data_IF_663570078171
#
_entry.id   IF_663570078171
#
_cell.length_a   1.000
_cell.length_b   1.000
_cell.length_c   1.000
_cell.angle_alpha   90.00
_cell.angle_beta   90.00
_cell.angle_gamma   90.00
#
_symmetry.space_group_name_H-M   'P 1'
#
loop_
_entity.id
_entity.type
_entity.pdbx_description
1 polymer ?
#
# COMPACT_ATOMS: atom_id res chain seq x y z
N UNK A 1 17.90 -62.53 -28.85
CA UNK A 1 18.17 -62.90 -27.38
C UNK A 1 18.42 -61.24 -26.85
N UNK A 2 17.66 -61.01 -25.90
CA UNK A 2 17.69 -60.06 -24.87
C UNK A 2 19.43 -59.46 -24.12
N UNK A 3 19.11 -58.62 -23.54
CA UNK A 3 20.97 -57.42 -23.93
C UNK A 3 21.45 -58.00 -22.57
N UNK A 4 22.67 -57.30 -22.55
CA UNK A 4 23.25 -57.51 -21.18
C UNK A 4 23.28 -55.64 -20.43
N UNK A 5 23.09 -55.19 -19.53
CA UNK A 5 23.24 -54.42 -18.92
C UNK A 5 24.92 -54.69 -17.94
N UNK A 6 25.73 -54.22 -17.31
CA UNK A 6 26.66 -53.98 -16.11
C UNK A 6 26.75 -52.51 -15.88
N UNK A 7 26.08 -51.80 -14.84
CA UNK A 7 26.50 -51.55 -13.90
C UNK A 7 27.36 -51.34 -12.85
N UNK A 8 27.81 -50.69 -11.70
CA UNK A 8 28.89 -49.65 -11.52
C UNK A 8 29.85 -50.32 -10.21
N UNK A 9 31.07 -49.62 -10.15
CA UNK A 9 32.25 -49.77 -8.94
C UNK A 9 32.26 -48.62 -8.40
N UNK A 10 32.82 -48.78 -6.94
CA UNK A 10 32.77 -47.65 -6.08
C UNK A 10 33.93 -47.58 -5.59
N UNK A 11 34.51 -46.14 -5.46
CA UNK A 11 34.97 -45.82 -4.50
C UNK A 11 36.59 -46.24 -3.60
N UNK A 12 37.06 -45.51 -3.42
CA UNK A 12 38.20 -45.08 -1.89
C UNK A 12 39.44 -45.81 -2.86
N UNK A 13 40.68 -45.15 -1.93
CA UNK A 13 40.72 -44.11 -1.26
C UNK A 13 42.81 -44.57 -1.53
N UNK A 14 43.32 -42.51 -1.89
CA UNK A 14 44.25 -42.70 -1.08
C UNK A 14 45.01 -40.96 -0.40
N UNK A 15 45.29 -40.99 0.51
CA UNK A 15 45.88 -40.03 1.24
C UNK A 15 47.24 -39.73 1.84
N UNK A 16 47.72 -38.43 2.16
CA UNK A 16 48.88 -37.91 2.72
C UNK A 16 49.70 -37.29 1.51
N UNK A 17 50.02 -35.73 1.30
CA UNK A 17 50.54 -35.22 2.31
C UNK A 17 50.19 -34.01 2.14
N UNK A 18 50.84 -33.17 3.53
CA UNK A 18 50.66 -31.79 3.77
C UNK A 18 51.70 -30.95 3.17
N UNK A 19 51.16 -29.39 3.07
CA UNK A 19 52.12 -28.41 3.04
C UNK A 19 51.15 -27.23 2.71
N UNK A 20 51.10 -26.25 3.72
CA UNK A 20 50.94 -25.12 3.68
C UNK A 20 51.77 -23.92 2.55
N UNK A 21 50.28 -23.16 1.70
CA UNK A 21 50.98 -21.80 1.44
C UNK A 21 49.66 -21.01 1.12
N UNK A 22 49.42 -20.20 2.04
CA UNK A 22 48.94 -18.84 2.06
C UNK A 22 49.76 -18.00 1.69
N UNK A 23 49.47 -17.23 0.48
CA UNK A 23 50.11 -16.02 0.44
C UNK A 23 49.44 -15.11 -0.69
N UNK A 24 48.95 -13.74 -0.27
CA UNK A 24 48.84 -12.72 0.31
C UNK A 24 49.98 -12.30 -1.36
N UNK A 25 49.28 -11.52 -1.67
CA UNK A 25 49.67 -10.55 -2.55
C UNK A 25 49.54 -9.15 -1.76
N UNK A 26 50.93 -8.37 -1.46
CA UNK A 26 50.53 -7.46 -1.18
C UNK A 26 50.36 -5.76 -1.29
N UNK A 27 49.55 -5.39 -0.28
CA UNK A 27 49.61 -3.54 -0.52
C UNK A 27 51.01 -3.31 -0.91
N UNK A 28 50.85 -2.47 -1.57
CA UNK A 28 51.83 -1.39 -2.18
C UNK A 28 51.50 0.17 -1.56
N UNK A 29 52.09 0.69 -0.42
CA UNK A 29 51.90 1.51 0.31
C UNK A 29 52.89 2.73 -0.59
N UNK A 30 52.21 3.49 -0.87
CA UNK A 30 52.56 5.12 -1.47
C UNK A 30 52.12 6.10 -0.51
N UNK A 31 53.27 6.39 0.53
CA UNK A 31 53.23 7.64 1.36
C UNK A 31 53.92 8.33 0.60
N UNK A 32 53.06 9.25 0.54
CA UNK A 32 53.62 10.61 -0.19
C UNK A 32 52.46 11.57 0.15
N UNK A 33 53.14 12.12 1.21
CA UNK A 33 52.43 13.94 1.58
C UNK A 33 51.35 14.12 2.25
N UNK A 34 51.01 14.58 3.30
CA UNK A 34 50.29 15.07 3.98
C UNK A 34 49.75 16.56 3.17
N UNK A 35 48.97 16.29 2.08
CA UNK A 35 48.05 17.96 1.63
C UNK A 35 47.30 17.91 2.93
N UNK A 36 46.97 19.17 3.17
CA UNK A 36 45.98 19.50 3.96
C UNK A 36 44.81 19.96 3.02
N UNK A 37 43.42 19.29 3.47
CA UNK A 37 42.03 19.41 2.58
C UNK A 37 41.87 21.20 3.48
N UNK A 38 41.92 22.03 3.02
CA UNK A 38 41.04 23.32 3.14
C UNK A 38 40.32 23.19 2.60
N UNK A 39 38.74 23.60 2.85
CA UNK A 39 37.71 23.87 2.33
C UNK A 39 38.22 25.01 1.68
N UNK A 40 38.16 24.78 0.25
CA UNK A 40 38.13 26.49 -0.54
C UNK A 40 36.23 27.26 -0.77
N UNK A 41 36.52 27.78 0.10
CA UNK A 41 35.53 29.30 0.11
C UNK A 41 35.50 29.69 -1.02
N UNK A 42 34.29 29.90 -1.73
CA UNK A 42 34.38 30.41 -3.19
C UNK A 42 33.24 31.50 -2.65
N UNK A 43 33.02 32.97 -2.68
CA UNK A 43 32.30 33.48 -2.20
C UNK A 43 31.10 33.95 -2.11
N UNK A 44 29.88 33.81 -1.41
CA UNK A 44 28.63 34.18 -2.05
C UNK A 44 28.46 35.74 -2.05
N UNK A 45 27.90 35.99 -3.04
CA UNK A 45 27.98 37.49 -3.74
C UNK A 45 26.57 38.37 -2.92
N UNK A 46 26.66 38.62 -1.91
CA UNK A 46 26.42 40.23 -1.28
C UNK A 46 26.63 41.51 -2.55
N UNK A 47 25.36 41.67 -2.62
CA UNK A 47 25.26 43.35 -3.17
C UNK A 47 23.67 43.70 -1.92
N UNK A 48 24.26 44.74 -0.93
CA UNK A 48 24.09 46.06 -1.44
C UNK A 48 23.13 46.84 -1.00
N UNK A 49 22.15 46.79 -0.01
CA UNK A 49 21.81 47.77 0.58
C UNK A 49 21.94 49.32 0.07
N UNK A 50 20.61 50.02 -1.16
CA UNK A 50 21.11 50.78 -0.81
C UNK A 50 19.48 51.83 -0.38
N UNK A 51 19.71 52.55 0.44
CA UNK A 51 18.50 53.38 1.23
C UNK A 51 18.41 54.82 0.03
N UNK A 52 16.93 55.09 -0.53
CA UNK A 52 16.99 56.27 -0.61
C UNK A 52 15.49 56.36 -0.36
N UNK A 53 15.09 57.53 0.36
CA UNK A 53 13.54 57.84 0.71
C UNK A 53 12.86 58.53 -0.30
N UNK A 54 11.44 58.79 -0.53
CA UNK A 54 11.32 59.84 -1.12
C UNK A 54 10.78 60.84 0.31
N UNK A 55 10.91 62.22 -0.12
CA UNK A 55 10.31 63.58 0.84
C UNK A 55 9.16 64.21 0.15
N UNK A 56 8.12 64.17 1.20
CA UNK A 56 7.15 65.32 1.60
C UNK A 56 7.08 65.93 0.21
N UNK A 57 5.95 66.64 -0.02
CA UNK A 57 5.53 67.87 -0.51
C UNK A 57 3.98 67.79 -0.26
N UNK A 58 4.12 68.41 1.32
CA UNK A 58 3.12 69.60 1.23
C UNK A 58 1.66 70.21 0.54
N UNK A 59 1.12 70.91 1.53
CA UNK A 59 -0.32 71.49 1.50
C UNK A 59 -0.88 70.83 2.27
N UNK A 60 -1.23 71.36 3.63
CA UNK A 60 -2.39 72.81 3.84
C UNK A 60 -3.58 72.03 4.77
N UNK A 61 -3.70 72.56 5.84
CA UNK A 61 -5.54 72.48 6.55
C UNK A 61 -6.15 73.40 6.21
N UNK A 62 -7.08 73.28 6.69
CA UNK A 62 -7.47 73.89 8.52
C UNK A 62 -8.38 73.55 9.34
N UNK A 63 -8.39 73.34 10.68
CA UNK A 63 -9.03 72.68 11.84
C UNK A 63 -10.39 73.64 11.59
N UNK A 64 -11.22 73.75 13.26
CA UNK A 64 -11.72 72.78 13.84
C UNK A 64 -12.99 73.31 14.62
N UNK A 65 -13.72 71.69 15.03
CA UNK A 65 -14.61 72.06 16.53
C UNK A 65 -14.66 70.85 17.05
N UNK A 66 -13.73 70.49 17.88
CA UNK A 66 -14.69 70.69 19.62
C UNK A 66 -15.46 70.05 19.98
N UNK A 67 -15.32 69.31 20.94
CA UNK A 67 -14.72 69.44 22.44
C UNK A 67 -15.23 68.68 23.51
N UNK A 68 -14.26 67.85 24.20
CA UNK A 68 -14.25 67.46 25.79
C UNK A 68 -15.13 66.17 26.14
N UNK A 69 -15.09 65.28 27.07
CA UNK A 69 -14.02 64.93 27.70
C UNK A 69 -14.56 63.90 28.93
N UNK A 70 -12.79 63.08 29.56
CA UNK A 70 -13.03 62.76 30.76
C UNK A 70 -13.94 62.05 31.74
N UNK A 71 -13.34 60.81 31.82
CA UNK A 71 -12.77 60.27 33.07
C UNK A 71 -14.06 60.18 33.94
N UNK A 72 -14.22 59.31 34.85
CA UNK A 72 -12.79 58.77 36.24
C UNK A 72 -13.99 57.64 37.32
N UNK A 73 -13.54 56.80 38.05
CA UNK A 73 -13.86 55.59 39.06
C UNK A 73 -14.50 55.52 39.97
N UNK A 74 -15.26 54.90 40.45
CA UNK A 74 -15.30 54.80 41.83
C UNK A 74 -15.93 53.29 42.14
N UNK A 75 -15.29 52.34 43.44
CA UNK A 75 -15.92 51.77 44.06
C UNK A 75 -16.63 51.36 45.06
N UNK A 76 -16.61 50.36 45.36
CA UNK A 76 -17.20 49.44 46.64
C UNK A 76 -18.73 49.48 47.44
N UNK A 77 -19.42 48.36 47.38
CA UNK A 77 -19.66 47.78 48.93
C UNK A 77 -20.23 46.95 48.73
N UNK A 78 -20.15 45.38 49.47
CA UNK A 78 -20.60 43.96 49.99
C UNK A 78 -22.20 43.90 50.04
N UNK A 79 -22.36 42.29 49.81
CA UNK A 79 -23.20 41.63 50.77
C UNK A 79 -25.10 41.14 49.63
N UNK A 80 -25.19 39.54 49.50
CA UNK A 80 -25.15 39.15 50.21
C UNK A 80 -25.88 37.91 49.73
N UNK A 81 -25.36 36.46 50.10
CA UNK A 81 -25.62 35.26 49.85
C UNK A 81 -27.37 34.88 49.05
N UNK A 82 -27.32 34.20 48.02
CA UNK A 82 -28.32 32.48 48.56
C UNK A 82 -28.07 31.96 47.54
N UNK A 83 -28.08 30.59 47.65
CA UNK A 83 -27.89 29.55 46.92
C UNK A 83 -28.86 28.77 46.07
N UNK A 84 -28.39 28.22 44.89
CA UNK A 84 -28.87 27.07 44.36
C UNK A 84 -28.92 26.96 42.81
N UNK A 85 -29.09 25.86 42.13
CA UNK A 85 -29.09 25.32 41.22
C UNK A 85 -28.56 25.71 39.68
N UNK A 86 -27.34 25.58 39.69
CA UNK A 86 -26.14 24.98 38.18
C UNK A 86 -27.58 24.03 36.95
N UNK A 87 -28.14 24.72 36.69
CA UNK A 87 -28.51 23.91 34.78
C UNK A 87 -27.23 24.12 34.25
N UNK A 88 -26.50 22.62 34.09
CA UNK A 88 -25.67 22.42 32.94
C UNK A 88 -26.41 22.34 31.92
N UNK A 89 -26.01 23.28 30.78
CA UNK A 89 -26.20 23.07 29.10
C UNK A 89 -24.78 22.71 28.83
N UNK A 90 -25.15 20.62 28.55
CA UNK A 90 -24.68 20.00 27.85
C UNK A 90 -24.11 20.60 26.48
N UNK A 91 -22.85 20.82 25.65
CA UNK A 91 -22.29 21.01 24.73
C UNK A 91 -22.18 19.73 24.36
N UNK A 92 -22.34 18.65 23.31
CA UNK A 92 -22.40 17.58 22.79
C UNK A 92 -21.22 17.52 22.60
N UNK A 93 -20.02 17.31 23.28
CA UNK A 93 -18.35 16.96 22.91
C UNK A 93 -18.58 15.52 23.11
N UNK A 94 -18.56 15.28 21.60
CA UNK A 94 -18.29 13.04 21.86
C UNK A 94 -17.33 13.03 22.40
N UNK A 95 -18.10 12.85 23.71
CA UNK A 95 -16.47 11.64 24.68
C UNK A 95 -16.48 10.19 24.11
N UNK A 96 -15.32 9.44 23.45
CA UNK A 96 -14.89 8.54 23.60
C UNK A 96 -14.94 8.03 24.89
N UNK A 97 -15.49 7.14 25.36
CA UNK A 97 -15.62 6.63 26.88
C UNK A 97 -13.82 5.86 27.41
N UNK A 98 -12.94 6.57 27.43
CA UNK A 98 -11.56 5.98 28.16
C UNK A 98 -12.16 5.22 29.54
N UNK A 99 -11.85 3.79 29.25
CA UNK A 99 -11.81 2.75 29.86
C UNK A 99 -12.30 1.27 29.14
N UNK A 100 -11.29 -0.02 29.55
CA UNK A 100 -11.49 -1.23 29.28
C UNK A 100 -12.51 -1.81 28.12
N UNK A 101 -11.93 -1.38 26.61
CA UNK A 101 -12.24 -2.34 25.76
C UNK A 101 -11.14 -3.31 25.55
N UNK A 102 -10.92 -4.39 26.42
CA UNK A 102 -10.62 -5.25 26.49
C UNK A 102 -10.00 -5.84 24.54
N UNK A 103 -9.19 -6.76 23.94
CA UNK A 103 -9.07 -7.02 22.69
C UNK A 103 -10.21 -6.92 22.18
N UNK A 104 -10.55 -6.34 21.00
CA UNK A 104 -11.28 -6.80 20.23
C UNK A 104 -11.04 -7.00 18.48
N UNK A 105 -11.82 -8.18 17.98
CA UNK A 105 -10.95 -8.77 16.73
C UNK A 105 -11.01 -7.87 15.90
N UNK A 106 -9.72 -7.46 15.02
CA UNK A 106 -9.81 -7.17 13.61
C UNK A 106 -10.36 -7.99 12.75
N UNK A 107 -11.71 -8.15 11.73
CA UNK A 107 -12.43 -9.26 10.79
C UNK A 107 -11.44 -8.34 9.72
N UNK A 108 -10.85 -9.29 9.07
CA UNK A 108 -10.10 -9.44 7.72
C UNK A 108 -10.46 -9.73 6.67
N UNK A 109 -11.05 -9.26 5.15
CA UNK A 109 -11.46 -10.26 4.14
C UNK A 109 -10.58 -11.15 3.49
N UNK A 110 -9.47 -11.68 4.62
CA UNK A 110 -8.09 -12.42 4.27
C UNK A 110 -8.12 -13.49 5.11
N UNK A 111 -8.32 -14.66 5.31
CA UNK A 111 -7.77 -15.70 5.35
C UNK A 111 -6.55 -16.16 4.39
N UNK A 112 -5.24 -14.97 5.21
CA UNK A 112 -4.01 -14.53 4.57
C UNK A 112 -4.23 -14.43 3.06
N UNK A 113 -4.83 -12.96 2.75
CA UNK A 113 -4.31 -12.41 1.31
C UNK A 113 -3.73 -11.17 1.69
N UNK A 114 -3.16 -10.63 2.64
CA UNK A 114 -1.90 -9.96 2.86
C UNK A 114 -1.49 -10.31 4.09
N UNK A 115 -0.23 -10.84 4.28
CA UNK A 115 -0.01 -11.31 5.35
C UNK A 115 0.64 -10.49 6.23
N UNK A 116 0.78 -8.93 5.34
CA UNK A 116 1.02 -7.29 5.94
C UNK A 116 -0.65 -7.18 6.98
N UNK A 117 -1.64 -7.10 6.69
CA UNK A 117 -2.68 -6.83 7.36
C UNK A 117 -2.89 -7.54 8.72
N UNK A 118 -2.68 -9.51 8.77
CA UNK A 118 -2.66 -9.99 9.84
C UNK A 118 -1.71 -9.69 10.79
N UNK A 119 -0.31 -9.59 10.27
CA UNK A 119 0.58 -8.96 10.73
C UNK A 119 0.62 -7.23 11.68
N UNK A 120 -0.05 -6.39 11.31
CA UNK A 120 -0.32 -5.25 11.31
C UNK A 120 -1.28 -5.15 12.42
N UNK A 121 -2.42 -5.70 11.99
CA UNK A 121 -3.81 -6.51 13.24
C UNK A 121 -3.03 -6.56 14.78
N UNK A 122 -2.00 -7.92 14.56
CA UNK A 122 -1.19 -8.47 15.86
C UNK A 122 -0.85 -7.72 16.69
N UNK A 123 0.37 -6.45 15.69
CA UNK A 123 1.13 -5.37 16.16
C UNK A 123 0.41 -4.68 16.79
N UNK A 124 -0.72 -4.41 16.81
CA UNK A 124 -1.98 -3.21 17.54
C UNK A 124 -2.56 -3.98 18.56
N UNK A 125 -1.99 -5.08 19.08
CA UNK A 125 -2.70 -6.38 19.94
C UNK A 125 -4.57 -6.65 19.48
N UNK A 126 -4.55 -6.87 18.47
CA UNK A 126 -6.09 -7.80 17.90
C UNK A 126 -5.50 -8.55 17.39
N UNK A 127 -6.75 -9.55 17.39
CA UNK A 127 -6.63 -10.79 16.27
C UNK A 127 -7.30 -10.67 15.00
N UNK A 128 -6.19 -11.33 14.09
CA UNK A 128 -6.74 -11.37 12.91
C UNK A 128 -7.72 -12.63 12.43
N UNK A 129 -9.24 -11.72 11.92
CA UNK A 129 -10.23 -13.20 11.58
C UNK A 129 -10.09 -13.12 9.93
N UNK A 130 -9.66 -13.98 9.20
CA UNK A 130 -9.44 -14.34 8.44
C UNK A 130 -10.64 -14.70 7.35
N UNK A 131 -10.88 -14.17 6.33
CA UNK A 131 -12.00 -15.03 5.60
C UNK A 131 -11.65 -15.16 4.47
N UNK A 132 -12.16 -16.47 3.75
CA UNK A 132 -10.98 -17.05 2.36
C UNK A 132 -12.35 -17.04 0.98
N UNK A 133 -11.61 -15.83 -0.15
CA UNK A 133 -12.15 -15.50 -0.68
C UNK A 133 -12.50 -16.64 -2.41
N UNK A 134 -13.27 -16.96 -2.15
CA UNK A 134 -13.65 -17.96 -3.55
C UNK A 134 -13.81 -17.71 -4.80
N UNK A 135 -13.69 -18.28 -5.75
CA UNK A 135 -13.90 -18.33 -7.03
C UNK A 135 -15.19 -18.08 -7.56
N UNK A 136 -16.28 -18.56 -7.37
CA UNK A 136 -17.59 -18.54 -6.75
C UNK A 136 -18.44 -17.50 -6.81
N UNK A 137 -17.92 -16.73 -6.05
CA UNK A 137 -18.08 -15.40 -5.61
C UNK A 137 -17.61 -14.66 -6.51
N UNK A 138 -17.00 -14.67 -7.63
CA UNK A 138 -15.85 -13.41 -8.20
C UNK A 138 -15.07 -13.00 -7.30
N UNK A 139 -14.32 -13.60 -6.25
CA UNK A 139 -13.53 -13.30 -5.03
C UNK A 139 -13.89 -11.80 -4.42
N UNK A 140 -15.00 -11.99 -3.68
CA UNK A 140 -16.05 -10.93 -3.00
C UNK A 140 -15.95 -11.56 -1.37
N UNK A 141 -15.99 -10.59 -0.88
CA UNK A 141 -15.99 -10.50 0.65
C UNK A 141 -17.83 -10.24 0.70
N UNK A 142 -18.19 -11.70 1.39
CA UNK A 142 -19.70 -11.73 1.89
C UNK A 142 -19.74 -11.22 3.35
N UNK A 143 -19.59 -10.23 4.12
CA UNK A 143 -19.42 -10.20 5.62
C UNK A 143 -20.61 -10.48 6.41
N UNK A 144 -22.00 -10.17 5.83
CA UNK A 144 -23.22 -10.65 5.72
C UNK A 144 -23.13 -12.01 5.98
N UNK A 145 -22.86 -12.63 5.62
CA UNK A 145 -22.90 -14.18 6.11
C UNK A 145 -21.80 -14.83 7.61
N UNK A 146 -20.95 -13.50 7.95
CA UNK A 146 -20.29 -14.26 9.08
C UNK A 146 -21.32 -14.12 10.37
N UNK A 147 -20.99 -14.92 11.28
CA UNK A 147 -21.62 -15.16 12.59
C UNK A 147 -21.82 -13.16 13.34
N UNK A 148 -22.88 -13.17 13.61
CA UNK A 148 -23.00 -12.06 14.44
C UNK A 148 -22.40 -11.86 15.57
N UNK A 149 -21.85 -13.13 16.51
CA UNK A 149 -20.59 -12.38 16.94
C UNK A 149 -19.56 -12.49 16.73
N UNK A 150 -19.34 -12.66 15.87
CA UNK A 150 -18.03 -12.12 14.78
C UNK A 150 -18.14 -10.68 14.30
N UNK A 151 -19.03 -9.82 14.09
CA UNK A 151 -19.47 -8.84 13.85
C UNK A 151 -19.53 -8.11 15.11
N UNK A 152 -20.02 -8.43 16.12
CA UNK A 152 -20.22 -7.68 17.17
C UNK A 152 -18.66 -7.08 17.81
N UNK A 153 -17.90 -8.73 17.67
CA UNK A 153 -16.24 -8.15 18.09
C UNK A 153 -15.35 -7.42 17.08
N UNK A 154 -16.07 -7.33 16.27
CA UNK A 154 -14.86 -6.65 15.07
C UNK A 154 -14.67 -5.25 15.33
N UNK A 155 -13.81 -4.78 15.33
CA UNK A 155 -13.65 -3.23 15.43
C UNK A 155 -12.73 -2.92 14.12
N UNK A 156 -12.05 -3.25 13.60
CA UNK A 156 -11.94 -3.20 11.69
C UNK A 156 -12.26 -3.87 10.71
N UNK A 157 -12.69 -3.56 9.43
CA UNK A 157 -13.07 -4.07 8.66
C UNK A 157 -12.07 -3.68 7.39
N UNK A 158 -11.19 -4.98 6.34
CA UNK A 158 -10.08 -4.41 5.62
C UNK A 158 -10.59 -5.57 4.19
N UNK A 159 -10.96 -4.66 3.69
CA UNK A 159 -10.84 -4.86 1.75
C UNK A 159 -10.11 -4.44 0.95
N UNK A 160 -10.06 -5.15 0.10
CA UNK A 160 -8.94 -4.50 -0.92
C UNK A 160 -9.28 -4.94 -1.97
N UNK A 161 -9.91 -3.69 -2.96
CA UNK A 161 -10.49 -3.78 -4.47
C UNK A 161 -10.02 -2.44 -4.93
N UNK A 162 -9.56 -2.71 -6.13
CA UNK A 162 -9.09 -3.92 -6.68
C UNK A 162 -8.15 -4.91 -6.39
N UNK A 163 -8.18 -6.09 -6.29
CA UNK A 163 -7.93 -7.19 -5.48
C UNK A 163 -6.90 -7.87 -6.04
N UNK A 164 -5.65 -7.64 -5.10
CA UNK A 164 -4.51 -8.56 -5.76
C UNK A 164 -4.57 -9.65 -4.26
N UNK A 165 -4.26 -11.03 -5.19
CA UNK A 165 -3.99 -11.44 -6.56
C UNK A 165 -4.80 -11.44 -7.73
N UNK A 166 -6.12 -11.04 -7.33
CA UNK A 166 -7.31 -12.15 -8.17
C UNK A 166 -7.22 -10.94 -9.42
N UNK A 167 -7.15 -9.28 -9.17
CA UNK A 167 -7.60 -8.72 -10.33
C UNK A 167 -9.21 -8.40 -9.59
N UNK A 168 -9.88 -8.97 -8.83
CA UNK A 168 -11.05 -8.68 -8.94
C UNK A 168 -11.60 -7.38 -8.78
N UNK A 169 -12.32 -6.88 -8.90
CA UNK A 169 -13.26 -5.87 -8.30
C UNK A 169 -14.60 -5.52 -8.00
N UNK A 170 -15.29 -4.86 -7.59
CA UNK A 170 -16.57 -4.47 -6.97
C UNK A 170 -17.19 -3.11 -7.11
N UNK A 171 -18.69 -3.12 -6.92
CA UNK A 171 -19.27 -1.57 -7.63
C UNK A 171 -19.48 -1.10 -6.58
N UNK A 172 -20.29 -0.07 -6.74
CA UNK A 172 -20.60 0.76 -5.84
C UNK A 172 -21.59 0.47 -4.59
N UNK A 173 -22.78 -0.17 -5.02
CA UNK A 173 -23.98 -1.01 -4.51
C UNK A 173 -23.28 -1.60 -3.42
N UNK A 174 -22.12 -2.69 -3.59
CA UNK A 174 -21.49 -3.38 -2.77
C UNK A 174 -20.79 -2.81 -1.74
N UNK A 175 -20.06 -1.70 -1.85
CA UNK A 175 -19.23 -0.50 -1.42
C UNK A 175 -20.34 -0.01 0.01
N UNK A 176 -21.29 0.64 -0.80
CA UNK A 176 -22.60 1.24 -0.22
C UNK A 176 -22.79 0.12 1.42
N UNK A 177 -23.75 -1.00 0.43
CA UNK A 177 -23.79 -1.80 1.69
C UNK A 177 -23.07 -2.61 2.81
N UNK A 178 -22.04 -2.75 2.04
CA UNK A 178 -20.87 -2.66 3.31
C UNK A 178 -20.68 -1.79 4.09
N UNK A 179 -20.11 -0.29 3.95
CA UNK A 179 -20.35 0.88 4.58
C UNK A 179 -21.67 0.66 5.45
N UNK A 180 -22.55 0.54 4.92
CA UNK A 180 -23.65 0.52 5.99
C UNK A 180 -23.65 -0.97 6.97
N UNK A 181 -23.28 -2.04 6.84
CA UNK A 181 -23.28 -3.01 7.82
C UNK A 181 -22.14 -2.44 8.70
N UNK A 182 -20.88 -2.31 8.45
CA UNK A 182 -19.96 -1.65 9.24
C UNK A 182 -20.46 -0.27 10.38
N UNK A 183 -21.20 0.70 9.60
CA UNK A 183 -21.83 1.75 10.53
C UNK A 183 -22.68 1.08 11.36
N UNK A 184 -23.79 0.34 11.05
CA UNK A 184 -24.63 -0.63 11.88
C UNK A 184 -23.96 -1.54 13.26
N UNK A 185 -22.97 -1.64 13.00
CA UNK A 185 -22.03 -2.59 14.21
C UNK A 185 -20.82 -1.87 14.61
N UNK A 186 -20.43 -0.66 14.45
CA UNK A 186 -19.14 0.48 15.09
C UNK A 186 -17.84 -0.24 14.47
N UNK A 187 -18.29 -0.34 13.09
CA UNK A 187 -17.16 -1.20 12.75
C UNK A 187 -16.46 -0.13 11.59
N UNK A 188 -15.08 0.18 11.69
CA UNK A 188 -14.13 0.80 11.14
C UNK A 188 -13.83 0.15 9.62
N UNK A 189 -14.24 0.51 8.60
CA UNK A 189 -14.14 0.25 7.21
C UNK A 189 -12.90 0.70 6.73
N UNK A 190 -12.22 -0.15 6.36
CA UNK A 190 -10.25 0.37 5.66
C UNK A 190 -10.53 -0.23 4.25
N UNK A 191 -10.57 0.71 3.02
CA UNK A 191 -10.17 0.19 1.97
C UNK A 191 -9.14 0.34 1.58
N UNK A 192 -8.24 -0.80 1.17
CA UNK A 192 -7.34 -0.17 0.36
C UNK A 192 -7.49 -0.36 -1.45
N UNK A 193 -7.25 0.96 -1.79
CA UNK A 193 -7.48 1.06 -3.57
C UNK A 193 -6.16 1.50 -3.82
N UNK A 194 -5.04 0.58 -3.53
CA UNK A 194 -3.82 1.09 -4.46
C UNK A 194 -3.78 1.33 -5.60
N UNK A 195 -4.90 -0.26 -6.02
CA UNK A 195 -4.56 -0.53 -7.75
C UNK A 195 -5.84 -0.24 -8.37
N UNK A 196 -6.84 1.06 -7.64
CA UNK A 196 -7.78 1.47 -8.53
C UNK A 196 -7.55 1.96 -9.81
N UNK A 197 -6.41 2.92 -9.94
CA UNK A 197 -5.77 3.53 -11.66
C UNK A 197 -5.35 2.78 -12.19
N UNK A 198 -5.13 1.19 -11.91
CA UNK A 198 -4.77 0.22 -13.00
C UNK A 198 -6.11 -0.95 -13.02
N UNK A 199 -6.76 -0.13 -13.69
CA UNK A 199 -8.21 -1.12 -14.16
C UNK A 199 -7.89 -1.12 -16.05
N UNK A 200 -7.96 -2.39 -16.31
CA UNK A 200 -7.75 -2.91 -17.62
C UNK A 200 -9.10 -2.88 -18.28
N UNK A 201 -10.08 -3.76 -18.11
CA UNK A 201 -11.22 -3.37 -19.01
C UNK A 201 -12.36 -2.14 -18.71
N UNK A 202 -13.10 -1.41 -19.64
CA UNK A 202 -13.86 -0.56 -19.32
C UNK A 202 -14.00 0.96 -18.38
N UNK A 203 -14.61 0.93 -17.55
CA UNK A 203 -14.47 2.27 -16.56
C UNK A 203 -13.84 2.05 -15.18
N UNK A 204 -13.03 3.12 -14.27
CA UNK A 204 -12.61 3.18 -13.33
C UNK A 204 -13.49 2.18 -11.94
N UNK A 205 -12.72 1.56 -11.04
CA UNK A 205 -13.49 0.51 -10.27
C UNK A 205 -13.77 1.62 -9.28
N UNK A 206 -14.82 1.44 -8.49
CA UNK A 206 -15.45 3.14 -7.38
C UNK A 206 -14.43 3.01 -6.26
N UNK A 207 -14.02 3.78 -5.91
CA UNK A 207 -13.69 4.27 -4.39
C UNK A 207 -14.76 4.25 -3.54
N UNK A 208 -14.41 3.82 -1.90
CA UNK A 208 -15.35 3.69 -0.94
C UNK A 208 -15.89 5.52 -0.79
N UNK A 209 -15.00 6.03 -0.78
CA UNK A 209 -15.38 7.63 -0.30
C UNK A 209 -16.05 7.86 -1.10
N UNK A 210 -16.92 7.64 -2.61
CA UNK A 210 -17.89 8.03 -3.08
C UNK A 210 -19.60 7.14 -2.65
N UNK A 211 -19.47 6.72 -1.42
CA UNK A 211 -20.46 5.77 -1.11
C UNK A 211 -20.42 6.23 0.67
N UNK A 212 -19.33 6.94 1.32
CA UNK A 212 -19.16 6.77 2.54
C UNK A 212 -18.07 7.87 3.14
N UNK A 213 -18.52 8.40 4.07
CA UNK A 213 -17.13 9.04 4.71
C UNK A 213 -17.15 9.22 5.94
N UNK A 214 -18.29 8.67 6.85
CA UNK A 214 -18.00 8.30 7.99
C UNK A 214 -17.44 6.97 8.68
N UNK A 215 -16.57 6.64 9.56
CA UNK A 215 -16.06 5.55 10.02
C UNK A 215 -15.05 4.68 8.80
N UNK A 216 -15.14 5.11 7.76
CA UNK A 216 -14.29 5.06 6.16
C UNK A 216 -12.61 5.29 6.22
N UNK A 217 -11.95 4.42 5.82
CA UNK A 217 -10.42 5.11 4.77
C UNK A 217 -10.29 4.42 4.17
N UNK A 218 -9.71 4.96 3.22
CA UNK A 218 -9.17 4.71 1.73
C UNK A 218 -7.54 4.56 1.87
N UNK A 219 -6.91 3.77 1.29
CA UNK A 219 -5.45 4.18 0.83
C UNK A 219 -5.28 3.86 -0.55
N UNK A 220 -4.37 4.84 -0.87
CA UNK A 220 -4.19 5.16 -2.01
C UNK A 220 -2.25 5.07 -2.15
N UNK A 221 -1.63 4.40 -3.25
CA UNK A 221 -0.05 4.30 -3.36
C UNK A 221 0.44 4.37 -4.86
N UNK A 222 1.15 5.29 -4.87
CA UNK A 222 1.86 5.74 -6.54
C UNK A 222 3.04 4.68 -6.57
N UNK A 223 2.93 3.80 -5.52
CA UNK A 223 3.96 2.48 -6.50
C UNK A 223 3.18 1.72 -7.09
N UNK A 224 1.94 1.52 -7.47
CA UNK A 224 1.47 0.79 -8.55
C UNK A 224 0.90 1.91 -9.65
N UNK A 225 0.30 3.07 -9.16
CA UNK A 225 -0.32 3.93 -10.68
C UNK A 225 0.83 4.52 -11.34
N UNK A 226 1.95 4.76 -10.28
CA UNK A 226 3.24 5.14 -11.49
C UNK A 226 4.64 4.79 -11.17
N UNK A 227 4.59 3.44 -11.01
CA UNK A 227 5.66 2.41 -10.48
C UNK A 227 7.19 3.22 -9.88
N UNK A 228 6.41 3.96 -8.78
CA UNK A 228 7.49 4.71 -7.45
C UNK A 228 7.13 4.25 -6.50
N UNK A 229 7.97 2.65 -6.56
CA UNK A 229 7.63 1.36 -5.41
C UNK A 229 8.73 2.13 -4.79
N UNK A 230 9.62 2.28 -4.89
CA UNK A 230 11.45 3.34 -3.88
C UNK A 230 10.65 4.23 -3.64
N UNK A 231 10.03 5.24 -3.54
CA UNK A 231 9.88 6.32 -3.29
C UNK A 231 8.62 6.36 -1.80
N UNK A 232 8.24 4.83 -1.68
CA UNK A 232 7.41 4.97 -0.91
C UNK A 232 6.73 6.40 -0.55
N UNK A 233 5.16 6.37 -1.84
CA UNK A 233 5.03 7.50 -1.47
C UNK A 233 3.43 6.94 -1.53
N UNK A 234 2.32 7.60 -0.75
CA UNK A 234 0.85 6.57 -1.08
C UNK A 234 0.08 8.29 0.23
N UNK A 235 -1.36 7.59 0.35
CA UNK A 235 -2.11 8.59 0.96
C UNK A 235 -3.41 7.83 1.88
N UNK A 236 -3.36 8.20 2.78
CA UNK A 236 -4.74 7.85 3.35
C UNK A 236 -5.96 9.21 3.27
N UNK A 237 -7.04 8.76 3.07
CA UNK A 237 -8.49 9.82 2.83
C UNK A 237 -9.34 8.94 3.42
N UNK A 238 -10.74 9.88 4.18
CA UNK A 238 -11.52 9.47 4.64
C UNK A 238 -12.11 10.04 5.82
N UNK A 239 -12.96 9.65 6.91
CA UNK A 239 -13.18 10.32 8.46
C UNK A 239 -12.47 11.17 8.90
N UNK A 240 -12.81 12.78 8.90
CA UNK A 240 -12.03 13.88 9.24
C UNK A 240 -11.33 13.46 10.60
N UNK A 241 -12.25 12.90 11.50
CA UNK A 241 -12.19 12.36 12.71
C UNK A 241 -10.73 11.23 13.07
N UNK A 242 -10.92 10.70 12.07
CA UNK A 242 -9.91 8.82 11.99
C UNK A 242 -8.86 10.06 11.55
N UNK A 243 -8.73 10.63 10.43
CA UNK A 243 -7.38 11.11 9.89
C UNK A 243 -6.87 12.10 11.01
N UNK A 244 -7.47 12.70 11.43
CA UNK A 244 -7.24 13.99 13.06
C UNK A 244 -6.64 12.73 13.88
N UNK A 245 -7.11 11.64 14.32
CA UNK A 245 -6.44 10.52 14.70
C UNK A 245 -5.06 10.25 14.92
N UNK A 246 -5.10 10.31 13.73
CA UNK A 246 -4.04 9.32 12.41
C UNK A 246 -3.15 10.42 12.69
N UNK A 247 -2.92 11.95 12.42
CA UNK A 247 -2.44 12.80 12.23
C UNK A 247 -1.27 12.86 13.73
N UNK A 248 -1.94 12.48 14.47
CA UNK A 248 -1.92 13.06 16.31
C UNK A 248 -0.80 11.60 16.44
N UNK A 249 -0.77 10.63 15.99
CA UNK A 249 -0.65 9.08 16.00
C UNK A 249 1.10 9.42 15.36
N UNK A 250 1.00 9.64 14.42
CA UNK A 250 1.95 9.76 13.34
C UNK A 250 3.21 10.57 13.29
N UNK A 251 3.10 11.00 14.77
CA UNK A 251 4.31 12.47 14.84
C UNK A 251 5.41 11.52 15.84
N UNK A 252 4.51 10.14 16.61
CA UNK A 252 5.18 9.29 16.92
C UNK A 252 6.17 7.91 16.51
N UNK A 253 5.40 7.57 15.50
CA UNK A 253 5.71 6.22 14.66
C UNK A 253 6.51 6.67 13.21
N UNK A 254 7.42 7.46 13.33
CA UNK A 254 8.22 7.66 11.97
C UNK A 254 8.54 8.94 11.08
N UNK A 255 9.52 9.34 10.99
CA UNK A 255 9.85 10.54 9.82
C UNK A 255 8.69 10.91 9.01
N UNK A 256 8.45 12.22 8.85
CA UNK A 256 7.96 12.08 7.67
C UNK A 256 8.51 12.09 5.89
N UNK A 257 8.04 12.23 5.10
CA UNK A 257 7.99 11.71 3.87
C UNK A 257 9.15 13.41 3.43
N UNK A 258 10.25 12.89 2.96
CA UNK A 258 10.83 13.77 2.62
C UNK A 258 10.16 14.92 1.42
N UNK A 259 10.49 16.46 1.17
CA UNK A 259 10.14 17.25 0.19
C UNK A 259 10.09 16.83 -1.02
N UNK A 260 11.18 16.49 -1.38
CA UNK A 260 11.96 16.02 -2.65
C UNK A 260 10.73 14.76 -2.93
N UNK A 261 10.23 13.98 -2.42
CA UNK A 261 9.21 12.57 -2.38
C UNK A 261 7.78 13.77 -2.47
N UNK A 262 7.60 13.95 -1.82
CA UNK A 262 6.42 14.62 -2.02
C UNK A 262 6.04 15.50 -3.02
N UNK A 263 7.17 16.26 -3.56
CA UNK A 263 7.05 16.97 -4.62
C UNK A 263 7.05 16.30 -5.88
N UNK A 264 7.58 15.07 -6.08
CA UNK A 264 7.64 13.81 -7.32
C UNK A 264 6.55 13.29 -6.90
N UNK A 265 6.08 12.74 -5.48
CA UNK A 265 4.33 12.58 -5.72
C UNK A 265 3.45 13.25 -5.90
N UNK A 266 3.11 14.84 -5.94
CA UNK A 266 2.70 15.92 -6.42
C UNK A 266 2.18 16.09 -7.56
N UNK A 267 3.74 16.05 -8.53
CA UNK A 267 3.54 15.71 -10.01
C UNK A 267 3.03 14.07 -10.42
N UNK A 268 3.52 13.20 -10.10
CA UNK A 268 2.79 12.33 -10.78
C UNK A 268 1.04 11.76 -10.54
N UNK A 269 0.63 12.51 -9.51
CA UNK A 269 -0.49 12.39 -9.25
C UNK A 269 -1.39 13.59 -9.95
N UNK A 270 -0.68 14.37 -11.00
CA UNK A 270 -1.86 15.33 -11.68
C UNK A 270 -1.17 15.10 -12.49
N UNK A 271 -0.70 13.86 -13.18
CA UNK A 271 -0.24 13.49 -14.31
C UNK A 271 -0.88 11.72 -15.04
N UNK A 272 -2.25 12.00 -15.80
CA UNK A 272 -3.37 11.01 -15.57
C UNK A 272 -2.87 10.81 -17.48
N UNK A 273 -2.17 11.52 -17.86
CA UNK A 273 -1.95 10.49 -18.94
C UNK A 273 -0.75 9.48 -19.17
N UNK A 274 0.09 9.66 -18.67
CA UNK A 274 1.15 8.80 -17.58
C UNK A 274 0.28 7.84 -17.15
N UNK A 275 -0.40 7.61 -16.25
CA UNK A 275 -1.50 6.58 -15.37
C UNK A 275 -2.42 5.56 -16.68
N UNK A 276 -3.04 6.67 -17.89
CA UNK A 276 -3.52 6.14 -18.86
C UNK A 276 -2.36 5.12 -20.00
N UNK A 277 -1.36 5.73 -19.91
CA UNK A 277 -0.81 5.25 -21.00
C UNK A 277 -0.04 3.81 -20.40
N UNK A 278 0.32 3.74 -19.11
CA UNK A 278 0.57 2.54 -18.26
C UNK A 278 -0.16 1.41 -18.11
N UNK A 279 -1.52 1.99 -18.39
CA UNK A 279 -3.06 1.00 -18.14
C UNK A 279 -2.91 0.27 -19.74
N UNK A 280 -2.68 0.99 -20.41
CA UNK A 280 -2.51 0.76 -21.80
C UNK A 280 -1.62 -0.80 -22.06
N UNK A 281 -0.37 -0.15 -21.33
CA UNK A 281 0.96 -1.15 -21.51
C UNK A 281 0.45 -2.47 -20.64
N UNK A 282 -0.07 -2.44 -19.37
CA UNK A 282 -0.19 -3.39 -18.97
C UNK A 282 -1.71 -4.28 -19.36
N UNK A 283 -2.49 -3.94 -20.37
CA UNK A 283 -3.54 -4.63 -20.92
C UNK A 283 -3.14 -4.50 -21.71
N UNK A 284 -2.30 -4.80 -22.95
CA UNK A 284 -1.41 -5.59 -23.72
C UNK A 284 -0.79 -6.70 -22.99
N UNK A 285 0.31 -6.52 -21.74
CA UNK A 285 0.87 -7.70 -21.27
C UNK A 285 -0.39 -8.54 -20.81
N UNK A 286 -1.34 -8.18 -20.34
CA UNK A 286 -2.58 -8.76 -19.61
C UNK A 286 -2.80 -9.86 -21.27
N UNK A 287 -2.97 -9.53 -22.18
CA UNK A 287 -3.85 -10.26 -23.10
C UNK A 287 -2.83 -10.79 -24.31
N UNK A 288 -1.26 -10.49 -23.79
CA UNK A 288 -0.43 -11.86 -24.35
C UNK A 288 -0.41 -13.03 -23.30
N UNK A 289 -0.98 -13.10 -21.67
CA UNK A 289 -0.54 -13.86 -21.46
C UNK A 289 -1.91 -14.54 -21.28
N UNK A 290 -3.28 -14.14 -21.41
CA UNK A 290 -4.46 -14.76 -21.34
C UNK A 290 -4.97 -15.12 -22.82
N UNK A 291 -4.46 -14.98 -23.59
CA UNK A 291 -4.46 -15.76 -25.35
C UNK A 291 -3.50 -16.56 -24.41
N UNK A 292 -2.14 -17.09 -23.88
CA UNK A 292 -1.17 -17.79 -24.11
C UNK A 292 -1.82 -19.35 -23.40
N UNK A 293 -2.53 -18.49 -22.06
CA UNK A 293 -3.44 -19.30 -21.46
C UNK A 293 -4.62 -20.37 -22.24
N UNK A 294 -5.51 -19.49 -22.62
CA UNK A 294 -6.26 -19.77 -23.37
C UNK A 294 -5.80 -20.96 -24.29
N UNK A 295 -5.06 -20.46 -25.39
CA UNK A 295 -4.13 -21.41 -25.89
C UNK A 295 -4.15 -23.02 -25.70
N UNK A 296 -3.86 -23.31 -24.31
CA UNK A 296 -2.72 -23.80 -23.66
C UNK A 296 -3.65 -24.97 -22.53
N UNK A 297 -4.86 -24.17 -22.23
CA UNK A 297 -6.07 -25.13 -21.11
C UNK A 297 -5.60 -24.32 -20.57
N UNK A 298 -4.97 -23.63 -19.48
CA UNK A 298 -4.65 -23.00 -18.30
C UNK A 298 -6.17 -21.87 -17.91
N UNK A 299 -6.55 -22.01 -16.38
CA UNK A 299 -7.17 -21.27 -16.61
C UNK A 299 -6.66 -20.34 -15.26
N UNK A 300 -7.00 -19.20 -15.90
CA UNK A 300 -6.93 -17.73 -15.13
C UNK A 300 -7.81 -17.41 -14.32
N UNK A 301 -7.75 -16.80 -13.20
CA UNK A 301 -9.06 -15.95 -12.59
C UNK A 301 -9.10 -14.52 -13.79
N UNK A 302 -10.69 -13.84 -13.75
CA UNK A 302 -10.81 -12.88 -14.25
C UNK A 302 -9.92 -11.73 -13.93
N UNK A 303 -8.85 -10.87 -14.77
CA UNK A 303 -8.01 -10.33 -14.29
C UNK A 303 -8.46 -8.31 -14.98
N UNK A 304 -9.71 -7.90 -14.27
CA UNK A 304 -10.20 -6.97 -15.03
C UNK A 304 -9.31 -5.48 -14.75
N UNK A 305 -8.52 -5.81 -13.61
CA UNK A 305 -7.79 -5.05 -13.05
C UNK A 305 -6.51 -5.29 -12.45
N UNK A 306 -5.48 -4.57 -12.06
CA UNK A 306 -4.17 -4.44 -11.18
C UNK A 306 -3.30 -5.06 -12.08
N UNK A 307 -2.02 -5.50 -12.07
CA UNK A 307 -1.27 -6.00 -12.39
C UNK A 307 -0.90 -6.98 -12.20
N UNK A 308 -1.25 -8.09 -11.94
CA UNK A 308 -1.43 -9.76 -11.48
C UNK A 308 -2.73 -10.74 -12.32
N UNK A 309 -1.63 -11.62 -12.91
CA UNK A 309 -2.52 -12.76 -13.35
C UNK A 309 -2.96 -14.02 -11.75
N UNK A 310 -3.54 -14.15 -11.65
CA UNK A 310 -4.03 -15.34 -10.28
C UNK A 310 -4.28 -16.66 -11.44
N UNK A 311 -3.16 -17.37 -11.71
CA UNK A 311 -2.91 -19.00 -12.44
C UNK A 311 -4.12 -20.17 -11.59
N UNK A 312 -4.78 -20.77 -12.14
CA UNK A 312 -4.39 -22.24 -11.58
C UNK A 312 -3.62 -22.66 -12.24
N UNK A 313 -2.85 -23.65 -11.09
CA UNK A 313 -1.79 -24.79 -11.67
C UNK A 313 -2.54 -25.83 -12.54
N UNK A 314 -1.79 -26.52 -13.64
CA UNK A 314 -2.03 -27.48 -14.02
C UNK A 314 -2.49 -29.29 -13.50
N UNK A 315 -4.01 -29.08 -13.41
CA UNK A 315 -4.54 -30.32 -12.76
C UNK A 315 -4.75 -30.71 -11.41
N UNK A 316 -3.90 -31.14 -10.70
CA UNK A 316 -3.66 -31.22 -9.35
C UNK A 316 -2.08 -30.89 -9.02
N UNK A 317 -1.12 -30.02 -9.88
CA UNK A 317 -0.30 -30.02 -9.47
C UNK A 317 0.12 -29.16 -8.54
N UNK A 318 1.37 -29.33 -7.19
CA UNK A 318 1.41 -28.70 -6.39
C UNK A 318 1.77 -27.10 -6.51
N UNK A 319 1.46 -25.97 -6.37
CA UNK A 319 1.93 -24.54 -6.88
C UNK A 319 3.22 -24.30 -6.27
N UNK A 320 3.92 -25.12 -4.99
CA UNK A 320 5.27 -24.51 -5.14
C UNK A 320 6.12 -24.91 -6.19
N UNK A 321 5.55 -26.40 -6.35
CA UNK A 321 6.78 -27.22 -7.23
C UNK A 321 6.52 -27.08 -8.62
N UNK A 322 5.09 -26.67 -9.00
CA UNK A 322 4.99 -26.04 -10.26
C UNK A 322 5.99 -24.30 -10.71
N UNK A 323 5.82 -23.47 -9.41
CA UNK A 323 6.84 -22.49 -9.23
C UNK A 323 7.77 -22.56 -9.40
N UNK A 324 8.56 -23.66 -8.65
CA UNK A 324 10.18 -24.30 -8.70
C UNK A 324 10.32 -25.04 -10.30
N UNK A 325 9.91 -25.46 -10.24
CA UNK A 325 10.10 -25.80 -12.17
C UNK A 325 10.02 -25.05 -12.84
N UNK A 326 8.72 -23.81 -12.95
CA UNK A 326 9.26 -22.82 -13.59
C UNK A 326 10.40 -21.90 -14.00
N UNK A 327 10.99 -21.62 -12.50
CA UNK A 327 12.04 -20.93 -12.13
C UNK A 327 13.77 -22.11 -12.84
N UNK A 328 13.43 -23.26 -12.52
CA UNK A 328 14.64 -23.80 -12.81
C UNK A 328 14.50 -24.54 -14.01
N UNK A 329 13.48 -24.44 -15.20
CA UNK A 329 13.50 -24.67 -16.46
C UNK A 329 13.49 -23.52 -17.56
N UNK A 330 12.84 -22.83 -17.22
CA UNK A 330 12.29 -21.67 -17.92
C UNK A 330 12.80 -20.19 -17.34
N UNK A 331 13.12 -20.11 -16.01
CA UNK A 331 14.07 -19.01 -15.70
C UNK A 331 12.77 -18.07 -15.30
N UNK A 332 11.41 -18.30 -15.35
CA UNK A 332 10.13 -17.61 -14.44
C UNK A 332 10.10 -17.77 -13.18
N UNK A 333 9.95 -16.72 -12.47
CA UNK A 333 9.66 -16.35 -11.18
C UNK A 333 7.89 -16.25 -11.00
N UNK A 334 7.07 -17.06 -10.27
CA UNK A 334 5.93 -16.98 -10.08
C UNK A 334 5.69 -17.16 -8.26
N UNK A 335 4.34 -16.21 -7.83
CA UNK A 335 4.67 -16.48 -6.28
C UNK A 335 3.52 -17.58 -6.27
N UNK A 336 3.83 -18.68 -5.36
CA UNK A 336 2.60 -19.79 -5.31
C UNK A 336 1.69 -19.43 -4.06
N UNK A 337 0.37 -19.51 -4.44
CA UNK A 337 -0.81 -19.08 -3.25
C UNK A 337 0.03 -19.14 -1.91
N UNK A 338 0.69 -19.76 -1.52
CA UNK A 338 0.87 -20.22 0.15
C UNK A 338 1.79 -19.22 0.19
N UNK A 339 2.23 -18.04 -0.61
CA UNK A 339 3.29 -17.13 0.13
C UNK A 339 2.22 -16.01 0.59
N UNK A 340 1.06 -16.05 0.16
CA UNK A 340 -0.06 -14.79 0.29
C UNK A 340 -0.38 -15.61 1.61
N UNK A 341 -0.13 -16.68 1.94
CA UNK A 341 -1.33 -18.08 2.76
C UNK A 341 -2.23 -18.66 2.61
N UNK A 342 -2.78 -18.26 0.72
CA UNK A 342 -3.58 -19.22 0.63
C UNK A 342 -3.39 -20.49 0.53
N UNK A 343 -4.44 -21.76 0.49
CA UNK A 343 -3.63 -22.95 0.42
C UNK A 343 -4.70 -23.47 -0.34
N UNK A 344 -4.73 -22.55 -1.61
CA UNK A 344 -5.08 -23.09 -3.03
C UNK A 344 -4.05 -23.22 -4.21
N UNK A 345 -4.73 -24.06 -5.20
CA UNK A 345 -3.76 -24.84 -6.32
C UNK A 345 -3.57 -23.43 -7.12
N UNK A 346 -3.11 -22.42 -7.40
CA UNK A 346 -2.52 -20.77 -7.95
C UNK A 346 -0.79 -20.79 -7.72
N UNK A 347 -1.01 -19.90 -8.70
CA UNK A 347 0.24 -19.51 -8.65
C UNK A 347 -0.10 -17.73 -9.26
N UNK A 348 0.85 -16.46 -8.43
CA UNK A 348 0.31 -15.30 -9.15
C UNK A 348 1.59 -14.81 -9.85
N UNK A 349 1.48 -14.46 -11.07
CA UNK A 349 2.19 -14.13 -11.54
C UNK A 349 2.12 -12.34 -11.63
N UNK A 350 3.08 -11.39 -11.41
CA UNK A 350 3.31 -10.22 -11.42
C UNK A 350 3.72 -9.64 -12.94
N UNK A 351 2.57 -8.87 -13.58
CA UNK A 351 3.12 -8.58 -15.48
C UNK A 351 4.51 -7.00 -15.23
N UNK A 352 5.05 -7.02 -14.26
CA UNK A 352 6.34 -6.25 -14.02
C UNK A 352 7.29 -6.43 -14.64
N UNK A 353 7.88 -7.16 -15.47
CA UNK A 353 9.02 -7.30 -16.49
C UNK A 353 8.27 -6.49 -17.98
N UNK A 354 9.60 -6.57 -18.76
CA UNK A 354 8.84 -5.72 -20.42
C UNK A 354 8.19 -6.38 -21.01
N UNK A 355 7.52 -6.08 -22.54
CA UNK A 355 6.04 -6.53 -22.77
C UNK A 355 7.51 -8.06 -23.97
N UNK A 356 8.75 -7.29 -23.77
CA UNK A 356 9.31 -8.55 -24.68
C UNK A 356 9.35 -9.86 -23.77
N UNK A 357 9.93 -9.13 -22.55
CA UNK A 357 10.36 -10.24 -21.47
C UNK A 357 9.20 -10.94 -20.95
N UNK A 358 7.97 -10.25 -21.11
CA UNK A 358 6.54 -11.33 -20.96
C UNK A 358 6.63 -12.11 -22.21
N UNK A 359 6.78 -11.65 -23.71
CA UNK A 359 6.89 -12.52 -24.99
C UNK A 359 7.99 -14.13 -24.57
N UNK A 360 9.13 -13.43 -23.93
CA UNK A 360 9.99 -14.90 -24.37
C UNK A 360 9.24 -15.40 -22.85
N UNK A 361 8.76 -15.50 -21.96
CA UNK A 361 8.63 -16.09 -20.77
C UNK A 361 7.50 -16.74 -21.12
N UNK A 362 6.67 -16.41 -22.21
CA UNK A 362 5.19 -17.16 -22.48
C UNK A 362 6.15 -18.20 -23.82
N UNK A 363 7.47 -17.65 -24.60
CA UNK A 363 7.73 -18.96 -25.29
C UNK A 363 8.37 -19.88 -24.81
N UNK A 364 8.92 -19.99 -23.64
CA UNK A 364 9.73 -20.39 -22.53
C UNK A 364 9.04 -21.37 -21.92
N UNK A 365 7.69 -21.03 -21.49
CA UNK A 365 6.55 -21.49 -21.12
C UNK A 365 6.12 -22.37 -21.68
N UNK A 366 5.54 -22.84 -22.73
CA UNK A 366 5.41 -23.05 -23.72
C UNK A 366 5.84 -24.67 -23.91
N UNK A 367 7.33 -24.71 -23.64
CA UNK A 367 8.14 -26.17 -23.65
C UNK A 367 8.08 -26.59 -22.20
N UNK A 368 7.17 -26.20 -21.56
CA UNK A 368 7.39 -27.04 -20.23
C UNK A 368 5.59 -27.29 -20.05
N UNK A 369 4.98 -27.01 -20.89
CA UNK A 369 3.50 -27.44 -20.47
C UNK A 369 3.24 -28.85 -21.70
N UNK A 370 3.21 -29.96 -20.93
CA UNK A 370 2.90 -31.29 -22.11
C UNK A 370 2.14 -31.03 -23.07
N UNK A 371 2.17 -31.76 -24.24
CA UNK A 371 1.26 -31.11 -25.22
C UNK A 371 0.18 -32.11 -25.13
N UNK A 372 0.31 -32.50 -24.43
CA UNK A 372 -1.25 -34.01 -24.30
C UNK A 372 -2.14 -32.98 -23.33
N UNK A 373 -2.27 -31.92 -23.38
CA UNK A 373 -3.29 -31.18 -22.76
C UNK A 373 -4.00 -30.04 -23.56
N UNK A 374 -4.17 -30.59 -24.89
CA UNK A 374 -4.85 -29.70 -25.84
C UNK A 374 -6.38 -31.23 -25.71
N UNK A 375 -7.90 -30.24 -25.44
CA UNK A 375 -8.82 -31.05 -25.87
C UNK A 375 -8.90 -31.59 -26.95
#
# INVERSE_FOLDING_TARGET
MRPRRCTPRSARSWRRSARSSTSRSAIRSSRRTRGSWRPSRAPCPRSASTRRSPARTTGARPAPSGSRGASASRSIRRASCCRARARRRRSSTCHWPSSTRAARAACSSARRLSGLRARGTRFAGGEPWAVELRAEQGYRLEPWELPAAALAETAVLWINYPHNPTGATVDRDYLARLAELCRRHDILLCSDECYVDLYLDGEPPPSLLEVAREGVLVFHSLSKRSGMTGYRAGFIAGDPQLIGALRRARANFGVASSTMVQAAAAWAWRDDAHAAARRALFRRKRELFTRFFAEVGLACAPCSATFYLWLRTPGDADPRRYAAELAERAGILVSPASNLGVEQPYVRLALVPTETDCARAIACWRELIPRSAAP
#
